data_IF_712428937713
#
_entry.id   IF_712428937713
#
_cell.length_a   1.000
_cell.length_b   1.000
_cell.length_c   1.000
_cell.angle_alpha   90.00
_cell.angle_beta   90.00
_cell.angle_gamma   90.00
#
_symmetry.space_group_name_H-M   'P 1'
#
loop_
_entity.id
_entity.type
_entity.pdbx_description
1 polymer ?
#
# COMPACT_ATOMS: atom_id res chain seq x y z
N UNK A 1 -10.33 -24.98 -8.92
CA UNK A 1 -9.45 -23.47 -8.63
C UNK A 1 -9.29 -23.23 -10.04
N UNK A 2 -9.26 -22.16 -10.60
CA UNK A 2 -8.76 -21.30 -11.84
C UNK A 2 -7.81 -20.38 -11.61
N UNK A 3 -6.73 -20.80 -12.26
CA UNK A 3 -5.78 -19.85 -12.33
C UNK A 3 -5.37 -18.69 -13.28
N UNK A 4 -5.39 -17.87 -12.72
CA UNK A 4 -5.22 -16.23 -13.79
C UNK A 4 -4.41 -15.65 -13.68
N UNK A 5 -4.07 -14.86 -15.35
CA UNK A 5 -3.07 -13.87 -15.01
C UNK A 5 -3.46 -12.53 -15.49
N UNK A 6 -3.33 -11.76 -14.74
CA UNK A 6 -3.01 -10.02 -15.37
C UNK A 6 -3.61 -9.21 -13.99
N UNK A 7 -4.31 -8.14 -14.94
CA UNK A 7 -4.61 -7.27 -13.58
C UNK A 7 -6.36 -7.44 -12.93
N UNK A 8 -6.40 -7.12 -11.72
CA UNK A 8 -7.81 -7.34 -10.96
C UNK A 8 -8.12 -5.99 -10.57
N UNK A 9 -8.91 -5.24 -10.46
CA UNK A 9 -9.35 -4.10 -10.13
C UNK A 9 -10.34 -4.62 -9.56
N UNK A 10 -10.60 -3.69 -8.05
CA UNK A 10 -11.64 -3.47 -7.52
C UNK A 10 -11.78 -2.21 -6.37
N UNK A 11 -12.65 -1.19 -6.88
CA UNK A 11 -12.67 0.12 -5.44
C UNK A 11 -11.52 0.48 -6.54
N UNK A 12 -10.91 1.32 -5.54
CA UNK A 12 -9.36 2.66 -6.19
C UNK A 12 -8.02 1.38 -5.96
N UNK A 13 -8.40 0.17 -6.13
CA UNK A 13 -7.18 -0.85 -6.18
C UNK A 13 -6.80 -1.43 -7.03
N UNK A 14 -5.69 -1.39 -8.12
CA UNK A 14 -5.39 -2.46 -8.89
C UNK A 14 -4.43 -3.27 -8.70
N UNK A 15 -4.64 -4.84 -8.55
CA UNK A 15 -3.61 -5.73 -7.78
C UNK A 15 -3.09 -6.33 -9.44
N UNK A 16 -1.67 -6.33 -9.92
CA UNK A 16 -1.09 -6.61 -10.80
C UNK A 16 -0.21 -8.02 -10.43
N UNK A 17 -1.19 -9.17 -11.25
CA UNK A 17 -0.19 -10.40 -10.52
C UNK A 17 0.14 -11.03 -11.93
N UNK A 18 1.10 -12.31 -11.92
CA UNK A 18 1.38 -13.29 -12.61
C UNK A 18 0.63 -14.56 -12.99
N UNK A 19 0.24 -14.71 -11.66
CA UNK A 19 -0.51 -15.99 -10.77
C UNK A 19 -1.61 -15.42 -9.82
N UNK A 20 -2.77 -16.03 -10.14
CA UNK A 20 -3.53 -15.63 -9.12
C UNK A 20 -4.88 -17.02 -9.38
N UNK A 21 -4.43 -17.32 -8.07
CA UNK A 21 -5.85 -18.64 -7.87
C UNK A 21 -7.38 -18.18 -7.66
N UNK A 22 -8.13 -18.52 -8.23
CA UNK A 22 -9.95 -17.77 -7.48
C UNK A 22 -10.36 -19.17 -7.29
N UNK A 23 -10.82 -19.39 -5.63
CA UNK A 23 -11.21 -20.26 -5.48
C UNK A 23 -12.99 -20.26 -5.54
N UNK A 24 -13.35 -20.60 -6.18
CA UNK A 24 -14.75 -20.61 -6.23
C UNK A 24 -15.84 -20.88 -4.76
N UNK A 25 -15.26 -21.67 -4.88
CA UNK A 25 -15.85 -21.70 -3.29
C UNK A 25 -15.93 -21.09 -2.33
N UNK A 26 -14.94 -20.16 -1.70
CA UNK A 26 -14.73 -19.35 -1.04
C UNK A 26 -14.82 -17.66 -2.20
N UNK A 27 -15.15 -18.00 -3.14
CA UNK A 27 -15.63 -16.67 -3.66
C UNK A 27 -14.40 -15.63 -3.63
N UNK A 28 -13.26 -15.94 -3.45
CA UNK A 28 -11.89 -15.41 -3.89
C UNK A 28 -10.59 -15.65 -4.36
N UNK A 29 -9.94 -14.57 -4.31
CA UNK A 29 -8.87 -15.12 -5.35
C UNK A 29 -7.49 -14.69 -4.28
N UNK A 30 -7.02 -15.82 -4.24
CA UNK A 30 -5.80 -16.35 -3.59
C UNK A 30 -4.49 -15.62 -4.52
N UNK A 31 -3.51 -14.84 -3.70
CA UNK A 31 -2.52 -13.84 -4.32
C UNK A 31 -1.37 -14.39 -3.93
N UNK A 32 -0.31 -14.64 -4.42
CA UNK A 32 0.99 -15.06 -3.98
C UNK A 32 1.88 -14.50 -4.73
N UNK A 33 3.08 -13.45 -3.94
CA UNK A 33 3.80 -12.72 -4.69
C UNK A 33 3.55 -11.55 -5.83
N UNK A 34 2.05 -10.84 -5.79
CA UNK A 34 1.71 -9.77 -6.51
C UNK A 34 2.62 -9.17 -6.89
N UNK A 35 2.97 -8.71 -8.19
CA UNK A 35 3.80 -7.73 -8.15
C UNK A 35 3.71 -6.29 -8.29
N UNK A 36 2.74 -5.83 -8.32
CA UNK A 36 1.82 -4.35 -7.47
C UNK A 36 0.50 -4.42 -6.73
N UNK A 37 0.68 -3.93 -5.89
CA UNK A 37 -0.62 -3.20 -5.58
C UNK A 37 -0.84 -1.89 -5.86
N UNK A 38 -1.13 -1.35 -6.68
CA UNK A 38 -1.32 0.46 -6.49
C UNK A 38 -2.46 0.74 -6.41
N UNK A 39 -2.60 1.93 -5.60
CA UNK A 39 -4.01 2.78 -4.84
C UNK A 39 -4.11 3.66 -6.11
N UNK A 40 -5.42 3.79 -6.08
CA UNK A 40 -6.00 5.61 -6.70
C UNK A 40 -6.10 6.11 -5.61
N UNK A 41 -5.62 7.54 -6.34
CA UNK A 41 -5.87 8.59 -5.03
C UNK A 41 -6.29 9.90 -5.80
N UNK A 42 -7.52 10.74 -5.22
CA UNK A 42 -8.09 12.01 -6.01
C UNK A 42 -6.69 13.07 -6.59
N UNK A 43 -6.85 13.33 -7.73
CA UNK A 43 -5.51 14.18 -8.13
C UNK A 43 -5.57 15.62 -7.32
N UNK A 44 -6.61 16.27 -6.84
CA UNK A 44 -7.19 17.31 -5.96
C UNK A 44 -8.22 17.03 -5.58
N UNK A 45 -8.31 17.82 -4.23
CA UNK A 45 -9.81 17.93 -3.46
C UNK A 45 -10.93 18.61 -4.08
N UNK A 46 -10.57 18.87 -5.22
CA UNK A 46 -11.87 19.89 -6.04
C UNK A 46 -12.36 19.35 -6.92
N UNK A 47 -13.40 18.93 -7.10
CA UNK A 47 -14.19 18.16 -8.45
C UNK A 47 -13.88 19.50 -9.52
N UNK A 48 -13.66 18.37 -10.93
CA UNK A 48 -13.48 18.86 -12.06
C UNK A 48 -14.94 20.19 -12.09
N UNK A 49 -15.09 20.89 -13.71
CA UNK A 49 -16.49 21.42 -14.07
C UNK A 49 -17.47 20.59 -14.21
N UNK A 50 -17.39 19.22 -14.29
CA UNK A 50 -18.07 18.60 -14.25
C UNK A 50 -18.97 17.87 -12.73
N UNK A 51 -18.14 18.20 -11.57
CA UNK A 51 -18.43 17.90 -10.46
C UNK A 51 -17.86 16.43 -10.28
N UNK A 52 -17.15 16.05 -10.65
CA UNK A 52 -16.63 14.56 -10.55
C UNK A 52 -14.47 14.90 -9.65
N UNK A 53 -14.54 14.06 -8.68
CA UNK A 53 -13.14 14.21 -8.79
C UNK A 53 -12.12 12.81 -9.87
N UNK A 54 -11.14 13.45 -10.13
CA UNK A 54 -10.25 12.54 -11.03
C UNK A 54 -9.33 11.89 -9.88
N UNK A 55 -9.46 10.37 -10.50
CA UNK A 55 -8.27 9.60 -9.64
C UNK A 55 -6.98 9.55 -10.58
N UNK A 56 -5.76 9.34 -9.86
CA UNK A 56 -4.84 9.03 -10.44
C UNK A 56 -3.57 8.02 -9.38
N UNK A 57 -3.17 7.39 -10.22
CA UNK A 57 -1.91 6.44 -9.94
C UNK A 57 -1.19 7.04 -8.64
N UNK A 58 -1.13 6.05 -7.15
CA UNK A 58 -0.43 7.18 -6.41
C UNK A 58 1.12 6.99 -6.71
N UNK A 59 1.99 7.54 -6.33
CA UNK A 59 3.49 7.39 -6.78
C UNK A 59 4.01 5.95 -6.57
N UNK A 60 3.43 5.50 -5.62
CA UNK A 60 4.34 4.39 -4.46
C UNK A 60 3.29 3.25 -4.62
N UNK A 61 3.28 2.44 -5.57
CA UNK A 61 2.79 0.95 -5.43
C UNK A 61 3.60 0.07 -4.78
N UNK A 62 2.50 -0.69 -3.85
CA UNK A 62 3.08 -1.78 -2.74
C UNK A 62 2.97 -2.86 -4.08
N UNK A 63 4.69 -3.24 -3.46
CA UNK A 63 5.56 -4.53 -4.02
C UNK A 63 4.95 -6.05 -3.29
N UNK A 64 5.26 -6.91 -4.10
CA UNK A 64 5.96 -8.42 -3.05
C UNK A 64 4.35 -8.62 -2.24
N UNK A 65 3.24 -8.69 -2.67
CA UNK A 65 2.07 -8.50 -1.92
C UNK A 65 1.70 -10.09 -1.97
N UNK A 66 1.27 -10.95 -0.60
CA UNK A 66 0.95 -12.20 -0.76
C UNK A 66 -0.44 -11.90 0.25
N UNK A 67 -1.78 -12.62 0.06
CA UNK A 67 -2.64 -11.97 0.56
C UNK A 67 -4.23 -12.66 -0.30
N UNK A 68 -5.53 -12.64 0.51
CA UNK A 68 -6.54 -13.16 -0.36
C UNK A 68 -7.19 -11.85 -0.40
N UNK A 69 -8.23 -11.87 -1.84
CA UNK A 69 -9.10 -10.70 -2.27
C UNK A 69 -10.46 -11.37 -2.35
N UNK A 70 -11.28 -11.24 -1.47
CA UNK A 70 -13.13 -11.90 -1.04
C UNK A 70 -13.54 -10.82 -1.45
N UNK A 71 -14.35 -11.19 -2.82
CA UNK A 71 -15.15 -10.49 -3.36
C UNK A 71 -16.71 -10.54 -2.83
N UNK A 72 -17.26 -11.16 -2.16
CA UNK A 72 -18.34 -11.92 -1.45
C UNK A 72 -18.22 -12.92 -0.43
N UNK A 73 -19.65 -12.69 0.15
CA UNK A 73 -20.06 -14.12 0.85
C UNK A 73 -19.88 -15.30 0.14
N UNK A 74 -19.19 -16.68 0.16
CA UNK A 74 -19.17 -17.63 -0.10
C UNK A 74 -20.36 -18.11 -0.70
N UNK A 75 -22.11 -17.80 0.34
CA UNK A 75 -22.89 -18.25 0.00
C UNK A 75 -23.79 -16.94 -0.84
N UNK A 76 -23.20 -16.07 -1.26
CA UNK A 76 -23.60 -14.57 -1.92
C UNK A 76 -23.56 -14.66 -3.29
N UNK A 77 -23.10 -15.68 -4.29
CA UNK A 77 -22.98 -15.74 -5.83
C UNK A 77 -23.40 -15.04 -6.31
N UNK A 78 -24.65 -14.89 -6.04
CA UNK A 78 -25.61 -14.20 -7.29
C UNK A 78 -25.80 -12.42 -7.05
N UNK A 79 -25.12 -12.60 -6.13
CA UNK A 79 -25.11 -10.89 -5.69
C UNK A 79 -25.81 -10.32 -5.02
N UNK A 80 -26.87 -11.03 -4.86
CA UNK A 80 -28.43 -10.53 -3.97
C UNK A 80 -28.18 -9.60 -2.60
N UNK A 81 -27.36 -10.42 -1.85
CA UNK A 81 -27.35 -10.12 -0.29
C UNK A 81 -25.88 -9.11 -0.24
N UNK A 82 -26.29 -7.52 0.03
CA UNK A 82 -25.71 -6.23 0.09
C UNK A 82 -24.47 -6.27 1.25
N UNK A 83 -23.51 -6.99 1.87
CA UNK A 83 -22.64 -7.16 3.15
C UNK A 83 -21.63 -5.88 2.43
N UNK A 84 -21.39 -5.17 3.48
CA UNK A 84 -20.76 -3.59 3.50
C UNK A 84 -19.13 -3.92 3.42
N UNK A 85 -19.03 -5.25 4.52
CA UNK A 85 -17.76 -5.33 4.42
C UNK A 85 -16.66 -5.84 3.10
N UNK A 86 -17.43 -6.23 1.80
CA UNK A 86 -17.12 -6.77 1.06
C UNK A 86 -17.25 -5.63 -0.52
N UNK A 87 -16.19 -5.59 -1.18
CA UNK A 87 -15.12 -6.80 -1.25
C UNK A 87 -14.40 -6.47 -0.51
N UNK A 88 -13.08 -7.52 0.29
CA UNK A 88 -12.29 -6.73 1.31
C UNK A 88 -11.01 -7.78 1.08
N UNK A 89 -9.64 -7.21 1.18
CA UNK A 89 -8.25 -7.76 1.15
C UNK A 89 -7.68 -8.06 2.35
N UNK A 90 -7.11 -8.90 2.51
CA UNK A 90 -6.17 -9.36 3.77
C UNK A 90 -4.93 -9.76 3.21
N UNK A 91 -3.96 -8.52 3.63
CA UNK A 91 -2.67 -9.31 3.61
C UNK A 91 -1.93 -10.38 3.99
N UNK A 92 -1.28 -11.41 4.14
CA UNK A 92 -1.11 -12.55 5.07
C UNK A 92 0.65 -12.21 4.98
N UNK A 93 1.15 -11.63 4.30
CA UNK A 93 2.81 -11.40 4.78
C UNK A 93 3.52 -10.14 4.65
N UNK A 94 4.46 -9.37 4.84
CA UNK A 94 4.97 -8.24 4.74
C UNK A 94 5.29 -8.18 3.26
N UNK A 95 4.81 -6.45 2.83
CA UNK A 95 5.04 -6.35 1.29
C UNK A 95 6.02 -5.15 1.68
N UNK A 96 6.07 -4.84 0.66
CA UNK A 96 7.22 -3.21 0.26
C UNK A 96 6.85 -2.61 -0.59
N UNK A 97 7.59 -0.94 -0.17
CA UNK A 97 7.21 0.14 -0.95
C UNK A 97 8.59 0.51 -1.05
N UNK A 98 9.34 0.48 -2.03
CA UNK A 98 10.64 1.20 -2.29
C UNK A 98 10.79 2.93 -3.08
N UNK A 99 11.21 3.45 -2.71
CA UNK A 99 11.91 4.66 -2.88
C UNK A 99 12.46 4.80 -4.45
N UNK A 100 11.56 4.95 -5.74
CA UNK A 100 11.99 5.44 -6.88
C UNK A 100 11.74 6.58 -7.59
N UNK A 101 12.32 7.84 -7.02
CA UNK A 101 11.83 8.90 -7.60
C UNK A 101 13.21 9.96 -8.07
N UNK A 102 12.49 9.59 -9.60
CA UNK A 102 13.71 10.24 -10.11
C UNK A 102 15.16 10.38 -10.44
N UNK A 103 15.87 11.34 -10.60
CA UNK A 103 17.01 11.29 -11.00
C UNK A 103 17.97 10.84 -9.26
N UNK A 104 17.68 10.45 -8.25
CA UNK A 104 18.03 10.09 -6.91
C UNK A 104 17.76 8.87 -6.47
N UNK A 105 16.45 8.31 -7.68
CA UNK A 105 16.10 7.08 -6.97
C UNK A 105 16.90 5.62 -7.39
N UNK A 106 17.57 5.63 -7.87
CA UNK A 106 18.52 5.08 -8.39
C UNK A 106 19.66 5.05 -7.74
N UNK A 107 20.16 6.43 -6.30
CA UNK A 107 21.25 6.05 -5.28
C UNK A 107 20.58 5.41 -4.27
N UNK A 108 19.61 4.52 -4.16
CA UNK A 108 19.05 3.87 -2.78
C UNK A 108 19.40 2.51 -3.40
N UNK A 109 19.54 1.81 -2.68
CA UNK A 109 19.79 -0.05 -3.26
C UNK A 109 18.48 -0.49 -2.66
N UNK A 110 17.55 -0.44 -3.39
CA UNK A 110 15.64 -1.46 -3.36
C UNK A 110 15.65 -2.40 -2.57
N UNK A 111 16.94 -2.92 -2.49
CA UNK A 111 16.73 -4.08 -1.06
C UNK A 111 17.40 -3.67 0.55
N UNK A 112 17.84 -2.69 0.46
CA UNK A 112 18.48 -2.40 1.65
C UNK A 112 17.63 -1.10 2.22
N UNK A 113 17.47 0.11 1.01
CA UNK A 113 16.39 1.22 1.44
C UNK A 113 14.69 1.08 0.92
N UNK A 114 13.62 0.72 2.03
CA UNK A 114 12.70 0.25 1.74
C UNK A 114 11.50 0.29 2.40
N UNK A 115 10.45 0.71 2.80
CA UNK A 115 9.47 0.96 3.68
C UNK A 115 8.77 -0.38 3.96
N UNK A 116 9.01 -1.32 5.05
CA UNK A 116 8.29 -2.74 5.00
C UNK A 116 7.00 -2.05 5.80
N UNK A 117 6.20 -2.92 4.63
CA UNK A 117 4.38 -2.94 5.04
C UNK A 117 4.04 -4.06 6.23
N UNK A 118 3.63 -4.29 7.26
CA UNK A 118 3.17 -5.04 8.13
C UNK A 118 2.21 -5.42 7.54
N UNK A 119 1.19 -6.84 8.08
CA UNK A 119 -0.08 -7.31 7.55
C UNK A 119 -1.09 -6.32 7.55
N UNK A 120 -1.77 -6.16 6.74
CA UNK A 120 -2.97 -5.27 6.90
C UNK A 120 -4.03 -6.28 6.58
N UNK A 121 -5.67 -5.81 6.59
CA UNK A 121 -6.60 -5.81 6.63
C UNK A 121 -7.09 -4.77 5.22
N UNK A 122 -7.60 -4.68 4.43
CA UNK A 122 -8.49 -3.62 3.49
C UNK A 122 -10.59 -3.99 3.70
N UNK A 123 -11.27 -3.20 4.38
CA UNK A 123 -12.41 -3.53 4.32
C UNK A 123 -12.78 -2.82 3.08
N UNK A 124 -14.51 -2.90 2.50
CA UNK A 124 -14.98 -1.87 1.96
C UNK A 124 -14.25 -1.56 0.73
N UNK A 125 -13.64 -1.71 0.29
CA UNK A 125 -12.70 -1.59 -1.22
C UNK A 125 -13.27 -0.73 -2.20
N UNK A 126 -14.65 -1.10 -2.03
CA UNK A 126 -15.16 -0.13 -3.18
C UNK A 126 -15.39 1.39 -2.50
N UNK A 127 -15.27 1.62 -1.23
CA UNK A 127 -15.88 2.89 -0.68
C UNK A 127 -14.66 3.10 0.20
N UNK A 128 -13.25 2.64 0.38
CA UNK A 128 -12.40 3.06 1.06
C UNK A 128 -12.15 4.43 0.70
N UNK A 129 -11.85 5.18 1.60
CA UNK A 129 -11.25 6.69 1.09
C UNK A 129 -10.02 6.58 1.39
N UNK A 130 -9.22 6.54 -0.22
CA UNK A 130 -7.63 6.15 -0.17
C UNK A 130 -7.04 7.19 0.13
N UNK A 131 -7.12 8.26 0.77
CA UNK A 131 -6.48 9.51 1.11
C UNK A 131 -6.43 9.57 2.84
N UNK A 132 -7.66 8.35 3.05
CA UNK A 132 -6.96 8.51 4.64
C UNK A 132 -6.58 7.36 5.19
N UNK A 133 -6.18 6.13 4.35
CA UNK A 133 -5.29 5.23 4.06
C UNK A 133 -4.26 5.20 5.43
N UNK A 134 -4.13 4.59 6.13
CA UNK A 134 -2.84 4.39 6.72
C UNK A 134 -2.03 2.98 6.37
N UNK A 135 -1.04 2.26 6.29
CA UNK A 135 -0.62 1.06 6.35
C UNK A 135 0.53 1.51 7.46
N UNK A 136 0.33 0.52 8.55
CA UNK A 136 1.61 0.24 9.73
C UNK A 136 2.79 -0.41 9.01
N UNK A 137 3.71 -0.13 9.85
CA UNK A 137 5.35 -0.91 9.20
C UNK A 137 6.19 -0.18 9.83
N UNK A 138 7.57 0.17 8.96
CA UNK A 138 8.88 0.27 9.08
C UNK A 138 9.63 0.98 8.11
N UNK A 139 10.39 1.65 8.47
CA UNK A 139 11.31 2.08 7.30
C UNK A 139 12.42 1.30 7.96
N UNK A 140 13.61 0.55 6.43
CA UNK A 140 14.28 -0.33 6.78
C UNK A 140 15.37 0.94 5.64
N UNK A 141 16.35 1.01 6.19
CA UNK A 141 17.51 1.98 5.83
C UNK A 141 19.05 1.80 5.27
N UNK A 142 19.25 0.17 5.69
CA UNK A 142 20.25 0.05 5.08
C UNK A 142 21.24 0.28 6.15
N UNK A 143 20.86 0.53 7.53
CA UNK A 143 22.17 0.64 8.81
C UNK A 143 22.35 2.23 8.68
N UNK A 144 21.23 3.10 7.98
CA UNK A 144 21.49 4.56 8.20
C UNK A 144 21.13 4.90 9.37
N UNK A 145 19.85 4.30 9.79
CA UNK A 145 19.19 4.40 11.08
C UNK A 145 18.79 2.98 11.38
N UNK A 146 18.41 2.96 12.72
CA UNK A 146 17.18 2.02 13.15
C UNK A 146 15.88 2.13 12.47
N UNK A 147 15.60 0.80 12.48
CA UNK A 147 14.27 0.68 11.56
C UNK A 147 13.18 1.79 12.72
N UNK A 148 12.71 2.64 11.80
CA UNK A 148 11.64 3.71 12.36
C UNK A 148 10.09 3.23 11.92
N UNK A 149 9.61 2.54 12.71
CA UNK A 149 8.43 2.77 13.15
C UNK A 149 7.48 3.07 12.76
N UNK A 150 6.44 3.59 12.10
CA UNK A 150 5.49 4.89 11.63
C UNK A 150 4.47 4.46 10.57
N UNK A 151 3.55 4.99 10.81
CA UNK A 151 1.82 4.78 9.58
C UNK A 151 2.43 5.52 8.32
N UNK A 152 2.47 4.84 7.14
CA UNK A 152 2.47 4.90 5.91
C UNK A 152 1.05 6.00 5.41
N UNK A 153 1.20 6.86 5.03
CA UNK A 153 0.15 7.95 4.89
C UNK A 153 0.06 8.46 3.23
N UNK A 154 -0.67 8.77 2.80
CA UNK A 154 -0.71 9.97 1.28
C UNK A 154 0.22 11.09 1.50
N UNK A 155 0.90 11.35 1.02
CA UNK A 155 1.61 12.76 0.83
C UNK A 155 0.93 13.65 -0.04
N UNK A 156 1.13 15.05 0.00
CA UNK A 156 0.67 16.03 -0.95
C UNK A 156 1.43 15.76 -2.23
N UNK A 157 2.27 14.79 -2.83
CA UNK A 157 3.20 14.95 -3.66
C UNK A 157 2.21 13.42 -4.87
N UNK A 158 1.19 12.95 -3.78
CA UNK A 158 0.82 11.59 -4.08
C UNK A 158 1.51 10.64 -4.17
N UNK A 159 2.51 10.61 -3.85
CA UNK A 159 3.08 9.28 -2.66
C UNK A 159 2.68 8.47 -1.48
N UNK A 160 2.80 7.70 -1.32
CA UNK A 160 2.59 6.85 0.53
C UNK A 160 3.89 7.38 0.88
N UNK A 161 4.33 8.25 1.88
CA UNK A 161 5.28 8.40 2.72
C UNK A 161 5.31 8.10 4.57
N UNK A 162 6.23 8.59 5.21
CA UNK A 162 6.17 8.78 6.59
C UNK A 162 6.53 10.03 6.90
N UNK A 163 5.56 10.59 7.78
CA UNK A 163 5.91 11.67 8.66
C UNK A 163 7.11 11.50 9.95
N UNK A 164 7.98 11.76 10.22
CA UNK A 164 8.84 11.25 11.30
C UNK A 164 9.31 12.65 12.08
N UNK A 165 9.09 12.29 13.16
CA UNK A 165 9.72 13.06 13.93
C UNK A 165 10.46 13.04 15.30
N UNK A 166 12.08 13.43 14.90
CA UNK A 166 12.99 13.04 15.83
C UNK A 166 12.88 13.54 17.19
N UNK A 167 12.03 14.46 17.63
CA UNK A 167 12.21 14.84 18.77
C UNK A 167 13.27 15.46 19.25
N UNK A 168 13.47 15.96 21.02
CA UNK A 168 14.97 15.96 21.14
C UNK A 168 16.13 15.32 21.17
N UNK A 169 16.01 14.22 21.15
CA UNK A 169 17.00 12.90 21.15
C UNK A 169 17.19 12.65 20.09
N UNK A 170 16.65 12.78 18.73
CA UNK A 170 17.06 12.62 17.35
C UNK A 170 17.27 11.51 17.03
N UNK A 171 17.63 10.90 15.80
CA UNK A 171 17.87 9.64 15.32
C UNK A 171 19.14 9.30 15.13
N UNK A 172 19.74 7.83 16.12
CA UNK A 172 21.04 7.43 15.44
C UNK A 172 21.80 7.00 13.96
N UNK A 173 22.61 7.46 13.99
CA UNK A 173 22.90 7.15 12.78
C UNK A 173 24.21 6.49 12.59
N UNK A 174 24.35 5.06 11.71
CA UNK A 174 25.14 4.35 11.00
C UNK A 174 25.92 3.74 12.68
N UNK A 175 24.67 3.16 13.51
CA UNK A 175 24.97 2.50 14.87
C UNK A 175 26.10 3.20 16.09
N UNK A 176 25.38 4.45 16.07
CA UNK A 176 25.58 5.27 17.18
C UNK A 176 26.83 6.10 16.54
N UNK A 177 27.67 6.20 15.65
CA UNK A 177 28.50 6.64 14.83
C UNK A 177 28.09 8.54 14.44
N UNK A 178 26.85 8.87 14.25
CA UNK A 178 26.22 10.14 14.38
C UNK A 178 24.84 10.26 14.98
N UNK A 179 24.22 11.23 14.74
CA UNK A 179 22.95 11.74 15.57
C UNK A 179 22.61 12.65 14.24
N UNK A 180 20.95 12.17 13.50
CA UNK A 180 20.62 13.47 12.74
C UNK A 180 19.19 13.83 14.34
N UNK A 181 19.02 14.94 14.39
CA UNK A 181 17.87 15.71 14.76
C UNK A 181 17.12 16.94 13.78
N UNK A 182 16.00 16.44 13.34
CA UNK A 182 15.41 17.40 12.31
C UNK A 182 15.14 18.85 13.09
N UNK A 183 16.09 19.96 12.65
CA UNK A 183 15.73 21.61 13.22
C UNK A 183 13.95 22.18 13.24
N UNK A 184 13.43 21.35 13.74
CA UNK A 184 11.82 22.25 13.84
C UNK A 184 12.07 23.92 13.90
N UNK A 185 12.06 23.97 12.80
CA UNK A 185 11.78 25.71 13.11
C UNK A 185 10.51 25.87 12.23
#
# INVERSE_FOLDING_TARGET
>A
VMTLNGKIQVGNFDFVAQKVDFDYDNYAFKMKNVDSMVIYVPESDKPNENGVIRLIRSKTPLQNITGTLHIAEPNNKSGTNNNQKYPYFTSADTSKITYDKGANGDKYDKNKFYYQVYPFELDSLNQINTELLQLDGQLVSGGIFEPIKSGLKLQNDKAYGIDVNTGAKGYNLFGNKGKYIADLK
#
